data_IF_577995848761
#
_entry.id   IF_577995848761
#
_cell.length_a   1.000
_cell.length_b   1.000
_cell.length_c   1.000
_cell.angle_alpha   90.00
_cell.angle_beta   90.00
_cell.angle_gamma   90.00
#
_symmetry.space_group_name_H-M   'P 1'
#
loop_
_entity.id
_entity.type
_entity.pdbx_description
1 polymer ?
#
# COMPACT_ATOMS: atom_id res chain seq x y z
N UNK A 1 5.68 -0.76 -11.43
CA UNK A 1 4.01 -0.92 -10.47
C UNK A 1 3.29 0.29 -11.71
N UNK A 2 3.43 1.46 -11.81
CA UNK A 2 2.89 2.18 -12.67
C UNK A 2 3.06 2.86 -14.18
N UNK A 3 4.49 2.65 -14.37
CA UNK A 3 4.86 2.94 -15.71
C UNK A 3 4.82 4.38 -16.12
N UNK A 4 4.09 4.62 -16.81
CA UNK A 4 4.02 6.24 -17.68
C UNK A 4 2.92 7.01 -16.57
N UNK A 5 2.32 6.38 -15.66
CA UNK A 5 0.85 6.55 -14.50
C UNK A 5 1.81 7.36 -13.35
N UNK A 6 2.80 7.03 -13.14
CA UNK A 6 3.56 6.88 -11.93
C UNK A 6 3.55 8.69 -11.29
N UNK A 7 3.26 9.32 -12.14
CA UNK A 7 3.19 10.79 -12.11
C UNK A 7 1.82 10.68 -11.22
N UNK A 8 1.22 10.80 -12.26
CA UNK A 8 -0.27 10.47 -11.79
C UNK A 8 -0.62 9.80 -10.25
N UNK A 9 -0.40 8.72 -10.41
CA UNK A 9 -0.18 7.80 -9.15
C UNK A 9 0.25 8.51 -8.21
N UNK A 10 1.52 9.15 -8.22
CA UNK A 10 1.78 10.50 -6.84
C UNK A 10 1.01 11.29 -6.95
N UNK A 11 0.22 12.42 -7.64
CA UNK A 11 -0.93 13.02 -7.22
C UNK A 11 -1.62 12.52 -6.47
N UNK A 12 -2.42 11.31 -7.13
CA UNK A 12 -3.34 10.95 -6.06
C UNK A 12 -3.03 10.60 -4.25
N UNK A 13 -1.73 10.06 -4.25
CA UNK A 13 -1.05 9.84 -3.50
C UNK A 13 -1.14 11.31 -2.26
N UNK A 14 -0.42 12.77 -2.98
CA UNK A 14 -0.27 13.75 -2.30
C UNK A 14 -1.68 14.51 -2.26
N UNK A 15 -3.09 13.96 -3.16
CA UNK A 15 -4.37 14.11 -2.57
C UNK A 15 -5.09 13.59 -1.59
N UNK A 16 -4.49 12.38 -1.22
CA UNK A 16 -5.09 11.47 -0.52
C UNK A 16 -5.03 12.03 1.24
N UNK A 17 -6.05 11.24 1.94
CA UNK A 17 -5.81 11.19 3.40
C UNK A 17 -5.88 10.01 3.85
N UNK A 18 -5.55 9.88 4.93
CA UNK A 18 -5.77 8.61 5.92
C UNK A 18 -6.87 8.66 6.65
N UNK A 19 -8.04 8.15 6.38
CA UNK A 19 -9.30 7.71 7.22
C UNK A 19 -8.91 7.00 8.30
N UNK A 20 -8.48 6.05 7.97
CA UNK A 20 -8.49 5.10 9.14
C UNK A 20 -7.46 3.82 9.02
N UNK A 21 -6.72 3.54 9.63
CA UNK A 21 -5.92 1.87 9.44
C UNK A 21 -6.06 0.91 10.44
N UNK A 22 -6.49 -0.18 10.15
CA UNK A 22 -6.74 -1.86 10.62
C UNK A 22 -5.57 -2.49 10.85
N UNK A 23 -5.34 -2.89 11.91
CA UNK A 23 -3.52 -3.72 11.78
C UNK A 23 -4.44 -5.37 12.02
N UNK A 24 -3.64 -6.34 11.79
CA UNK A 24 -4.20 -7.31 11.88
C UNK A 24 -2.86 -8.47 12.09
N UNK A 25 -2.88 -9.37 12.48
CA UNK A 25 -1.95 -10.18 12.32
C UNK A 25 -0.85 -10.90 11.16
N UNK A 26 -1.46 -10.51 10.26
CA UNK A 26 -0.89 -10.81 8.97
C UNK A 26 -0.82 -9.58 8.10
N UNK A 27 -1.11 -8.49 8.66
CA UNK A 27 -1.39 -7.31 7.86
C UNK A 27 -1.53 -6.22 8.49
N UNK A 28 -2.17 -4.93 7.61
CA UNK A 28 -2.79 -3.88 7.46
C UNK A 28 -3.43 -3.25 6.64
N UNK A 29 -4.71 -2.65 6.72
CA UNK A 29 -5.48 -1.99 5.54
C UNK A 29 -5.52 -0.82 6.44
N UNK A 30 -5.33 0.18 5.04
CA UNK A 30 -4.93 1.79 5.63
C UNK A 30 -5.97 1.93 4.18
N UNK A 31 -7.08 2.40 4.97
CA UNK A 31 -8.38 3.61 4.08
C UNK A 31 -8.00 5.28 3.73
N UNK A 32 -8.20 5.26 2.23
CA UNK A 32 -7.50 6.83 2.19
C UNK A 32 -8.57 7.18 1.59
N UNK A 33 -8.85 8.69 1.63
CA UNK A 33 -10.14 9.69 0.81
C UNK A 33 -9.06 10.01 -0.29
N UNK A 34 -9.18 10.10 -1.20
CA UNK A 34 -8.26 10.91 -2.63
C UNK A 34 -9.27 12.05 -3.06
N UNK A 35 -8.94 13.34 -2.79
CA UNK A 35 -9.41 14.16 -3.77
C UNK A 35 -9.32 14.30 -4.75
N UNK A 36 -10.50 14.00 -5.35
CA UNK A 36 -10.76 13.89 -7.32
C UNK A 36 -10.75 15.10 -7.83
N UNK A 37 -10.67 16.21 -7.34
CA UNK A 37 -10.57 17.61 -7.79
C UNK A 37 -9.09 17.80 -8.50
N UNK A 38 -8.37 17.32 -7.40
CA UNK A 38 -6.80 17.32 -7.54
C UNK A 38 -5.84 16.94 -8.55
N UNK A 39 -6.38 15.75 -8.75
CA UNK A 39 -5.42 14.22 -9.72
C UNK A 39 -6.78 14.26 -11.08
N UNK A 40 -6.31 12.99 -11.52
CA UNK A 40 -7.13 12.69 -12.46
C UNK A 40 -7.09 10.96 -11.87
N UNK A 41 -8.16 10.37 -12.70
CA UNK A 41 -8.36 8.64 -12.47
C UNK A 41 -6.97 7.91 -13.26
N UNK A 42 -6.52 7.10 -12.83
CA UNK A 42 -5.66 6.14 -13.25
C UNK A 42 -6.00 4.38 -12.71
N UNK A 43 -5.86 3.67 -13.97
CA UNK A 43 -6.50 2.61 -13.63
C UNK A 43 -5.66 1.62 -12.37
N UNK A 44 -6.21 2.12 -10.93
CA UNK A 44 -5.83 1.39 -10.02
C UNK A 44 -6.36 -0.20 -9.72
N UNK A 45 -6.01 -0.55 -10.52
CA UNK A 45 -6.68 -2.42 -10.45
C UNK A 45 -5.52 -2.82 -9.00
N UNK A 46 -5.72 -4.12 -8.94
CA UNK A 46 -5.05 -4.57 -8.22
C UNK A 46 -3.65 -4.88 -8.28
N UNK A 47 -2.62 -3.60 -7.74
CA UNK A 47 -1.44 -3.26 -8.19
C UNK A 47 -0.50 -3.92 -7.15
N UNK A 48 0.23 -4.65 -6.79
CA UNK A 48 0.84 -4.79 -5.67
C UNK A 48 2.62 -5.04 -6.13
N UNK A 49 3.25 -5.14 -5.07
CA UNK A 49 4.77 -4.95 -4.84
C UNK A 49 5.25 -5.26 -3.46
N UNK A 50 6.42 -6.76 -3.51
CA UNK A 50 6.88 -6.68 -2.23
C UNK A 50 8.07 -6.09 -2.19
N UNK A 51 8.01 -6.03 -0.12
CA UNK A 51 9.51 -5.29 0.24
C UNK A 51 10.01 -5.93 1.13
N UNK A 52 11.62 -6.11 0.86
CA UNK A 52 12.40 -6.43 2.27
C UNK A 52 11.61 -5.41 3.30
N UNK A 53 11.67 -5.91 4.39
CA UNK A 53 11.48 -5.57 5.45
C UNK A 53 11.94 -6.29 6.98
N UNK A 54 12.67 -5.25 7.57
CA UNK A 54 13.94 -5.46 8.63
C UNK A 54 13.14 -6.74 9.28
N UNK A 55 13.79 -7.62 10.10
CA UNK A 55 13.18 -8.60 10.90
C UNK A 55 11.45 -9.21 10.17
N UNK A 56 11.47 -8.88 9.41
CA UNK A 56 10.02 -10.17 9.17
C UNK A 56 10.38 -10.76 7.63
N UNK A 57 10.41 -12.00 8.32
CA UNK A 57 11.14 -13.49 7.73
C UNK A 57 10.86 -13.43 5.74
N UNK A 58 9.61 -12.57 5.33
CA UNK A 58 9.08 -13.09 3.70
C UNK A 58 9.14 -11.48 3.61
N UNK A 59 9.34 -10.83 4.58
CA UNK A 59 8.83 -9.06 4.16
C UNK A 59 7.77 -8.68 4.41
N UNK A 60 7.03 -7.66 3.47
CA UNK A 60 5.78 -7.23 3.12
C UNK A 60 5.46 -7.24 2.05
N UNK A 61 4.02 -7.55 0.97
CA UNK A 61 3.55 -7.73 0.12
C UNK A 61 2.77 -6.10 0.58
N UNK A 62 2.53 -5.27 -0.60
CA UNK A 62 1.37 -4.12 -0.71
C UNK A 62 0.69 -4.58 -1.77
N UNK A 63 -0.47 -4.43 -1.37
CA UNK A 63 -1.56 -4.00 -2.52
C UNK A 63 -2.47 -2.79 -2.70
N UNK A 64 -2.73 -2.53 -4.16
CA UNK A 64 -3.82 -1.06 -3.88
C UNK A 64 -5.03 -1.53 -4.12
N UNK A 65 -5.86 -1.29 -3.91
CA UNK A 65 -7.57 -1.17 -4.40
C UNK A 65 -8.00 0.40 -4.35
N UNK A 66 -8.41 0.24 -5.67
CA UNK A 66 -9.33 1.77 -6.28
C UNK A 66 -10.56 1.35 -6.41
N UNK A 67 -11.52 2.40 -6.52
CA UNK A 67 -12.54 2.23 -7.07
C UNK A 67 -12.41 3.71 -8.51
N UNK A 68 -13.29 3.17 -9.31
CA UNK A 68 -13.50 4.40 -10.56
C UNK A 68 -12.35 5.17 -10.76
N UNK A 69 -11.20 4.22 -10.89
CA UNK A 69 -9.41 4.68 -10.96
C UNK A 69 -8.99 5.70 -10.03
N UNK A 70 -9.55 5.77 -8.79
CA UNK A 70 -8.82 6.43 -7.65
C UNK A 70 -8.60 5.34 -6.64
N UNK A 71 -7.23 5.90 -5.93
CA UNK A 71 -7.22 4.89 -4.44
C UNK A 71 -8.19 4.50 -3.66
N UNK A 72 -8.44 3.49 -3.02
CA UNK A 72 -9.51 3.62 -1.91
C UNK A 72 -8.68 2.80 -0.90
N UNK A 73 -7.83 2.24 -0.82
CA UNK A 73 -7.29 0.88 -0.06
C UNK A 73 -6.01 0.63 0.07
N UNK A 74 -4.73 0.70 0.76
CA UNK A 74 -3.55 0.36 0.45
C UNK A 74 -3.47 -0.95 2.08
N UNK A 75 -3.63 -2.06 1.19
CA UNK A 75 -3.37 -3.82 2.05
C UNK A 75 -1.74 -3.97 2.20
N UNK A 76 -1.37 -3.58 3.26
CA UNK A 76 0.19 -4.49 4.06
C UNK A 76 -0.17 -5.57 4.36
N UNK A 77 0.53 -6.82 3.64
CA UNK A 77 0.61 -8.03 4.34
C UNK A 77 1.75 -9.19 3.80
N UNK A 78 1.73 -10.08 5.07
CA UNK A 78 3.21 -10.96 5.60
C UNK A 78 2.56 -12.05 5.62
N UNK A 79 3.70 -12.83 4.54
CA UNK A 79 3.74 -14.48 4.86
C UNK A 79 4.06 -14.92 5.86
N UNK A 80 3.46 -16.33 6.40
CA UNK A 80 4.19 -16.92 7.89
C UNK A 80 3.12 -16.53 8.55
N UNK A 81 3.81 -17.08 9.83
CA UNK A 81 2.97 -17.08 10.97
C UNK A 81 3.48 -15.77 11.80
N UNK A 82 2.73 -15.29 12.03
CA UNK A 82 1.71 -13.61 12.40
C UNK A 82 3.13 -12.77 12.90
N UNK A 83 4.06 -12.69 12.24
CA UNK A 83 5.09 -11.86 11.96
C UNK A 83 5.07 -10.53 12.22
N UNK A 84 3.70 -9.81 12.15
CA UNK A 84 3.13 -8.37 12.87
C UNK A 84 2.46 -8.36 13.76
N UNK A 85 2.40 -9.46 14.74
CA UNK A 85 1.82 -9.78 16.03
C UNK A 85 2.23 -8.51 16.79
N UNK A 86 2.19 -8.00 17.74
CA UNK A 86 2.83 -7.08 18.49
C UNK A 86 3.70 -6.01 17.90
N UNK A 87 3.90 -5.63 16.29
CA UNK A 87 4.66 -4.66 16.15
C UNK A 87 3.90 -3.40 15.82
N UNK A 88 4.76 -2.42 16.27
CA UNK A 88 4.19 -0.87 15.78
C UNK A 88 4.68 -1.21 14.14
N UNK A 89 3.67 -0.91 13.55
CA UNK A 89 3.61 -0.86 12.58
C UNK A 89 4.01 0.81 11.81
N UNK A 90 4.41 1.39 12.67
CA UNK A 90 4.53 3.10 12.20
C UNK A 90 6.00 3.23 11.94
N UNK A 91 6.84 2.26 12.80
CA UNK A 91 8.34 1.95 12.73
C UNK A 91 8.97 1.21 11.78
N UNK A 92 8.15 0.39 11.00
CA UNK A 92 8.57 -0.31 9.80
C UNK A 92 9.64 0.32 9.03
N UNK A 93 10.97 -0.50 8.77
CA UNK A 93 11.84 0.08 8.12
C UNK A 93 11.77 -0.71 6.62
N UNK A 94 11.36 -0.18 5.11
CA UNK A 94 11.65 -0.88 4.20
C UNK A 94 12.59 -0.44 3.35
N UNK A 95 13.65 -2.06 3.19
CA UNK A 95 14.58 -1.75 2.39
C UNK A 95 15.28 -1.76 1.14
N UNK A 96 14.45 -2.55 0.04
CA UNK A 96 14.13 -3.08 -0.76
C UNK A 96 12.72 -3.19 -1.48
N UNK A 97 12.29 -2.92 -2.73
CA UNK A 97 11.32 -2.68 -3.75
C UNK A 97 11.65 -4.13 -4.72
N UNK A 98 10.73 -4.91 -4.28
CA UNK A 98 10.52 -6.29 -5.44
C UNK A 98 9.16 -6.28 -6.56
N UNK A 99 9.41 -5.90 -7.25
CA UNK A 99 7.69 -5.28 -8.01
C UNK A 99 7.42 -6.75 -8.58
N UNK A 100 6.45 -6.70 -7.80
CA UNK A 100 5.31 -8.25 -8.83
C UNK A 100 4.94 -7.86 -10.58
N UNK A 101 4.96 -8.65 -11.22
CA UNK A 101 5.28 -8.56 -12.63
C UNK A 101 3.19 -8.16 -13.33
#
# INVERSE_FOLDING_TARGET
MFGNEAGKFLDQVNASKVIDRINTAHGFYTRVSVDRSLCSPIPVGQKGGSFKVEGIEHGLGVLLWGDDGFLETVEGYSYGGDPLLDRSLADLKFSRIEQLG
#
